data_IF_544728623210
#
_entry.id   IF_544728623210
#
_cell.length_a   1.000
_cell.length_b   1.000
_cell.length_c   1.000
_cell.angle_alpha   90.00
_cell.angle_beta   90.00
_cell.angle_gamma   90.00
#
_symmetry.space_group_name_H-M   'P 1'
#
loop_
_entity.id
_entity.type
_entity.pdbx_description
1 polymer ?
#
# COMPACT_ATOMS: atom_id res chain seq x y z
N UNK A 1 -0.27 1.59 -3.39
CA UNK A 1 -0.96 2.66 -3.14
C UNK A 1 -1.74 3.10 -4.60
N UNK A 2 -2.73 3.21 -4.81
CA UNK A 2 -3.53 3.31 -5.50
C UNK A 2 -3.57 5.09 -5.88
N UNK A 3 -2.94 5.89 -7.05
CA UNK A 3 -3.48 7.16 -7.00
C UNK A 3 -4.56 7.50 -8.14
N UNK A 4 -5.26 8.43 -7.87
CA UNK A 4 -6.40 9.35 -8.56
C UNK A 4 -5.42 10.21 -9.61
N UNK A 5 -6.26 10.57 -10.37
CA UNK A 5 -5.99 10.82 -11.74
C UNK A 5 -5.36 12.44 -11.87
N UNK A 6 -5.68 13.20 -10.38
CA UNK A 6 -5.31 13.71 -9.73
C UNK A 6 -3.74 13.43 -8.70
N UNK A 7 -3.36 12.80 -8.93
CA UNK A 7 -1.78 11.84 -8.20
C UNK A 7 -1.94 12.20 -7.03
N UNK A 8 -3.14 12.34 -6.29
CA UNK A 8 -3.88 12.08 -4.97
C UNK A 8 -3.56 10.77 -4.59
N UNK A 9 -3.64 10.19 -3.37
CA UNK A 9 -3.98 8.43 -3.36
C UNK A 9 -4.94 8.88 -2.79
N UNK A 10 -5.62 7.68 -3.50
CA UNK A 10 -6.60 7.05 -3.68
C UNK A 10 -7.98 6.42 -2.21
N UNK A 11 -7.08 6.43 -1.27
CA UNK A 11 -7.12 5.30 -0.03
C UNK A 11 -5.97 6.19 1.09
N UNK A 12 -6.84 7.89 1.42
CA UNK A 12 -5.69 8.42 2.33
C UNK A 12 -5.96 7.77 4.07
N UNK A 13 -7.15 6.59 4.10
CA UNK A 13 -7.27 6.20 5.26
C UNK A 13 -6.29 5.12 5.61
N UNK A 14 -5.80 4.26 4.38
CA UNK A 14 -5.12 3.57 4.74
C UNK A 14 -3.44 4.08 5.27
N UNK A 15 -3.13 5.30 5.56
CA UNK A 15 -2.12 6.19 6.08
C UNK A 15 -2.47 5.98 7.46
N UNK A 16 -4.04 6.50 7.80
CA UNK A 16 -4.08 6.56 9.25
C UNK A 16 -4.12 5.42 10.10
N UNK A 17 -4.37 4.21 8.89
CA UNK A 17 -4.13 2.97 9.68
C UNK A 17 -2.82 2.59 10.01
N UNK A 18 -1.86 2.37 8.88
CA UNK A 18 -0.43 2.72 9.17
C UNK A 18 0.20 3.57 10.01
N UNK A 19 -0.24 4.78 10.49
CA UNK A 19 0.21 5.59 11.49
C UNK A 19 -0.06 4.85 12.76
N UNK A 20 -1.31 4.47 12.78
CA UNK A 20 -1.91 4.30 14.40
C UNK A 20 -1.15 2.46 14.74
N UNK A 21 -1.01 1.86 13.77
CA UNK A 21 -0.26 0.54 13.80
C UNK A 21 1.22 0.55 14.20
N UNK A 22 2.11 1.97 14.10
CA UNK A 22 3.28 2.12 13.98
C UNK A 22 3.51 3.16 15.59
N UNK A 23 2.64 3.66 15.49
CA UNK A 23 2.45 5.03 16.31
C UNK A 23 3.75 5.63 16.61
N UNK A 24 4.01 6.09 15.13
CA UNK A 24 5.03 7.24 15.11
C UNK A 24 6.77 6.16 15.35
N UNK A 25 6.84 5.17 15.43
CA UNK A 25 8.31 4.16 15.65
C UNK A 25 8.39 3.10 14.37
N UNK A 26 9.63 2.90 14.33
CA UNK A 26 10.12 1.80 12.70
C UNK A 26 9.95 2.66 11.87
N UNK A 27 10.06 1.57 10.68
CA UNK A 27 10.28 2.38 9.21
C UNK A 27 8.84 2.09 8.54
N UNK A 28 8.82 2.94 7.98
CA UNK A 28 7.29 2.73 6.87
C UNK A 28 7.65 3.48 5.23
N UNK A 29 7.44 2.53 4.55
CA UNK A 29 8.17 2.78 3.03
C UNK A 29 6.56 2.72 2.44
N UNK A 30 6.15 3.87 1.82
CA UNK A 30 4.87 4.25 1.06
C UNK A 30 5.31 4.10 -0.33
N UNK A 31 5.17 3.18 -1.07
CA UNK A 31 5.09 3.09 -2.25
C UNK A 31 3.54 3.19 -3.23
N UNK A 32 3.96 4.08 -4.10
CA UNK A 32 2.74 3.89 -5.78
C UNK A 32 3.48 3.41 -6.81
N UNK A 33 2.69 3.00 -7.79
CA UNK A 33 3.27 2.61 -8.97
C UNK A 33 2.42 3.26 -10.07
N UNK A 34 3.07 4.05 -10.89
CA UNK A 34 2.37 4.61 -11.72
C UNK A 34 2.44 3.77 -13.29
N UNK A 35 1.42 3.68 -14.13
CA UNK A 35 1.83 2.47 -15.00
C UNK A 35 2.13 3.43 -16.82
N UNK A 36 3.30 3.16 -17.47
CA UNK A 36 3.63 4.38 -18.22
C UNK A 36 5.36 4.31 -18.79
N UNK A 37 5.52 4.76 -19.31
CA UNK A 37 6.83 4.58 -19.85
C UNK A 37 7.57 6.17 -18.60
N UNK A 38 8.77 5.94 -18.00
CA UNK A 38 9.26 7.00 -17.01
C UNK A 38 10.00 8.05 -18.00
N UNK A 39 10.27 8.29 -19.11
CA UNK A 39 10.32 9.37 -20.20
C UNK A 39 8.99 10.41 -20.13
N UNK A 40 8.53 9.93 -20.26
CA UNK A 40 7.04 10.73 -20.27
C UNK A 40 6.34 11.00 -18.85
N UNK A 41 6.20 10.49 -18.13
CA UNK A 41 5.80 10.57 -16.85
C UNK A 41 6.46 11.10 -15.52
N UNK A 42 8.05 11.57 -15.59
CA UNK A 42 8.93 11.91 -14.86
C UNK A 42 8.44 13.04 -13.87
N UNK A 43 7.64 13.76 -14.52
CA UNK A 43 7.28 15.16 -14.10
C UNK A 43 6.38 14.65 -13.06
N UNK A 44 5.24 13.62 -14.01
CA UNK A 44 3.74 13.47 -12.87
C UNK A 44 3.89 12.28 -11.85
N UNK A 45 5.61 11.47 -12.03
CA UNK A 45 6.01 10.78 -11.05
C UNK A 45 6.54 11.44 -9.84
N UNK A 46 7.76 12.86 -10.02
CA UNK A 46 7.96 13.59 -9.22
C UNK A 46 6.65 14.11 -8.36
N UNK A 47 5.59 15.01 -9.05
CA UNK A 47 4.39 15.67 -8.74
C UNK A 47 3.36 14.22 -7.44
N UNK A 48 3.29 13.23 -7.81
CA UNK A 48 3.01 12.21 -7.25
C UNK A 48 3.47 11.95 -6.21
N UNK A 49 4.69 12.05 -5.83
CA UNK A 49 5.53 11.65 -4.78
C UNK A 49 5.80 12.50 -3.82
N UNK A 50 5.90 13.90 -4.11
CA UNK A 50 5.42 15.18 -3.30
C UNK A 50 4.17 15.09 -2.75
N UNK A 51 2.94 14.73 -3.58
CA UNK A 51 1.78 14.75 -3.22
C UNK A 51 1.68 13.44 -1.87
N UNK A 52 2.23 12.63 -2.22
CA UNK A 52 2.25 11.16 -1.32
C UNK A 52 2.91 11.38 0.08
N UNK A 53 4.11 12.63 0.04
CA UNK A 53 5.21 13.35 1.49
C UNK A 53 4.00 13.83 2.45
N UNK A 54 3.25 14.82 1.55
CA UNK A 54 2.20 15.94 1.52
C UNK A 54 0.83 14.72 2.49
N UNK A 55 0.53 13.87 2.35
CA UNK A 55 -0.56 13.09 2.37
C UNK A 55 0.10 12.40 3.70
N UNK A 56 1.20 11.50 3.76
CA UNK A 56 2.09 11.00 5.23
C UNK A 56 2.18 11.84 6.03
N UNK A 57 2.73 13.18 6.28
CA UNK A 57 2.68 13.86 6.80
C UNK A 57 1.28 14.69 7.37
N UNK A 58 -0.18 14.68 6.87
CA UNK A 58 -1.04 15.04 7.05
C UNK A 58 -1.65 13.90 8.25
N UNK A 59 -1.34 12.76 7.66
CA UNK A 59 -1.45 11.57 8.11
C UNK A 59 -0.74 11.14 9.76
N UNK A 60 0.44 12.14 9.87
CA UNK A 60 1.07 11.70 11.07
C UNK A 60 2.31 10.30 10.95
N UNK A 61 2.45 9.84 9.28
CA UNK A 61 2.96 8.84 9.36
C UNK A 61 4.73 9.22 9.13
N UNK A 62 5.77 8.67 10.33
CA UNK A 62 6.88 8.86 9.73
C UNK A 62 7.71 7.65 9.01
N UNK A 63 8.07 8.15 7.82
CA UNK A 63 8.62 7.01 6.80
C UNK A 63 8.90 7.66 5.58
N UNK A 64 9.48 7.24 4.51
CA UNK A 64 9.34 7.47 3.23
C UNK A 64 8.45 7.32 2.10
N UNK A 65 8.45 8.30 1.03
CA UNK A 65 7.10 8.41 0.05
C UNK A 65 8.35 7.82 -0.99
N UNK A 66 7.80 6.48 -1.84
CA UNK A 66 9.04 6.04 -3.30
C UNK A 66 7.57 6.15 -4.29
N UNK A 67 7.47 6.68 -5.51
CA UNK A 67 7.22 6.60 -6.52
C UNK A 67 7.68 5.37 -7.74
N UNK A 68 7.41 4.58 -8.84
CA UNK A 68 7.75 4.16 -9.40
C UNK A 68 7.11 3.95 -10.48
N UNK A 69 7.43 4.38 -12.09
CA UNK A 69 6.93 4.40 -13.02
C UNK A 69 7.41 2.95 -13.82
N UNK A 70 6.35 2.20 -14.56
CA UNK A 70 6.74 0.56 -14.91
C UNK A 70 5.28 0.65 -15.85
N UNK A 71 5.63 -0.38 -17.10
CA UNK A 71 4.75 -0.68 -18.50
C UNK A 71 3.87 -1.29 -17.35
N UNK A 72 3.72 -1.78 -16.78
CA UNK A 72 2.99 -2.87 -15.86
C UNK A 72 2.82 -2.76 -14.14
N UNK A 73 2.19 -2.27 -14.00
CA UNK A 73 1.16 -2.18 -12.58
C UNK A 73 1.81 -3.60 -11.59
N UNK A 74 1.81 -4.90 -11.87
CA UNK A 74 1.91 -5.71 -11.73
C UNK A 74 3.49 -5.79 -11.27
N UNK A 75 4.41 -5.91 -12.13
CA UNK A 75 5.84 -5.98 -12.35
C UNK A 75 6.39 -4.53 -11.84
N UNK A 76 5.68 -3.29 -11.69
CA UNK A 76 6.21 -2.23 -10.77
C UNK A 76 6.07 -2.47 -9.33
N UNK A 77 5.02 -3.59 -8.97
CA UNK A 77 4.72 -3.56 -7.50
C UNK A 77 6.37 -4.92 -7.51
N UNK A 78 6.13 -5.78 -7.92
CA UNK A 78 7.17 -7.06 -7.62
C UNK A 78 8.66 -6.52 -7.63
N UNK A 79 9.19 -5.29 -8.49
CA UNK A 79 10.07 -4.06 -8.00
C UNK A 79 10.00 -3.65 -6.45
N UNK A 80 9.20 -3.37 -6.26
CA UNK A 80 8.97 -2.69 -5.22
C UNK A 80 9.15 -3.07 -3.74
N UNK A 81 8.59 -4.36 -3.66
CA UNK A 81 8.45 -5.54 -2.77
C UNK A 81 9.88 -5.97 -2.91
N UNK A 82 10.94 -6.25 -4.30
CA UNK A 82 11.91 -6.82 -3.68
C UNK A 82 13.08 -6.07 -3.48
N UNK A 83 12.95 -4.53 -3.95
CA UNK A 83 14.32 -3.64 -3.74
C UNK A 83 13.46 -2.62 -2.81
N UNK A 84 12.45 -2.43 -2.15
CA UNK A 84 12.13 -1.63 -0.95
C UNK A 84 12.98 -1.96 -0.26
N UNK A 85 13.69 -0.49 0.22
CA UNK A 85 14.93 -0.77 1.67
C UNK A 85 15.56 0.50 1.61
N UNK A 86 16.34 0.25 2.93
CA UNK A 86 17.19 1.85 3.36
C UNK A 86 18.39 1.36 3.81
N UNK A 87 19.44 0.48 3.00
CA UNK A 87 20.77 0.34 3.45
C UNK A 87 20.28 -1.52 3.97
N UNK A 88 20.56 -1.72 5.21
CA UNK A 88 20.60 -2.62 6.35
C UNK A 88 18.93 -2.82 6.58
N UNK A 89 18.03 -1.85 6.46
CA UNK A 89 16.67 -1.82 6.62
C UNK A 89 16.13 -1.98 5.37
N UNK A 90 15.17 -3.21 5.64
CA UNK A 90 14.00 -3.60 4.75
C UNK A 90 12.71 -4.01 5.19
N UNK A 91 11.56 -3.86 4.86
CA UNK A 91 9.94 -3.92 5.15
C UNK A 91 10.38 -5.20 5.10
N UNK A 92 9.27 -6.40 6.32
CA UNK A 92 9.07 -7.18 6.71
C UNK A 92 7.57 -7.30 6.73
N UNK A 93 6.41 -6.24 6.17
CA UNK A 93 5.34 -6.48 6.18
C UNK A 93 4.74 -5.90 4.65
N UNK A 94 4.36 -6.38 4.27
CA UNK A 94 2.94 -5.63 2.98
C UNK A 94 1.84 -5.22 3.29
N UNK A 95 1.36 -3.71 3.38
CA UNK A 95 -0.30 -3.66 3.27
C UNK A 95 -0.90 -3.19 2.35
N UNK A 96 -1.92 -3.59 2.10
CA UNK A 96 -2.59 -3.84 0.79
C UNK A 96 -3.91 -3.33 1.48
N UNK A 97 -5.04 -2.60 0.02
CA UNK A 97 -6.10 -2.59 0.10
C UNK A 97 -6.67 -3.96 -0.48
N UNK A 98 -8.05 -4.13 -0.31
CA UNK A 98 -8.70 -5.15 -0.79
C UNK A 98 -9.52 -4.61 -2.28
N UNK A 99 -8.94 -5.32 -3.33
CA UNK A 99 -9.89 -4.82 -4.41
C UNK A 99 -11.14 -4.59 -4.55
N UNK A 100 -11.86 -3.57 -4.34
CA UNK A 100 -13.03 -3.23 -5.06
C UNK A 100 -13.77 -3.89 -6.37
N UNK A 101 -14.85 -4.01 -6.10
CA UNK A 101 -15.59 -4.40 -7.51
C UNK A 101 -14.73 -5.98 -8.51
N UNK A 102 -13.91 -6.69 -7.72
CA UNK A 102 -13.10 -8.13 -8.40
C UNK A 102 -13.83 -8.68 -9.14
N UNK A 103 -14.94 -8.46 -8.81
CA UNK A 103 -16.25 -9.65 -9.12
C UNK A 103 -16.60 -8.78 -10.95
N UNK A 104 -16.38 -7.41 -11.54
CA UNK A 104 -16.78 -7.30 -12.42
C UNK A 104 -15.82 -7.29 -13.05
N UNK A 105 -16.10 -7.94 -14.80
CA UNK A 105 -15.21 -8.39 -15.74
C UNK A 105 -14.54 -7.14 -16.18
N UNK A 106 -15.11 -6.20 -16.17
CA UNK A 106 -14.12 -5.27 -16.58
C UNK A 106 -12.70 -4.64 -15.91
N UNK A 107 -13.01 -5.32 -14.35
CA UNK A 107 -11.38 -5.46 -13.45
C UNK A 107 -10.97 -6.32 -13.16
N UNK A 108 -10.62 -7.28 -14.36
CA UNK A 108 -10.04 -8.28 -14.06
C UNK A 108 -8.13 -8.51 -13.98
N UNK A 109 -7.89 -7.03 -14.61
CA UNK A 109 -6.46 -6.70 -14.37
C UNK A 109 -6.08 -6.02 -13.08
N UNK A 110 -7.28 -5.93 -12.18
CA UNK A 110 -6.89 -5.26 -11.02
C UNK A 110 -6.95 -6.50 -9.99
N UNK A 111 -7.97 -7.51 -9.97
CA UNK A 111 -7.80 -8.54 -9.24
C UNK A 111 -6.88 -9.34 -9.57
N UNK A 112 -6.58 -9.56 -10.80
CA UNK A 112 -4.75 -11.07 -10.81
C UNK A 112 -3.76 -9.70 -10.22
N UNK A 113 -4.00 -8.48 -10.13
CA UNK A 113 -2.59 -7.50 -10.12
C UNK A 113 -2.32 -8.28 -8.37
N UNK A 114 -3.53 -7.96 -7.37
CA UNK A 114 -4.00 -7.67 -6.10
C UNK A 114 -3.16 -9.25 -5.97
N UNK A 115 -3.58 -10.43 -6.91
CA UNK A 115 -3.17 -12.23 -6.52
C UNK A 115 -1.53 -11.94 -6.88
N UNK A 116 -1.48 -11.48 -7.39
CA UNK A 116 0.27 -11.37 -7.65
C UNK A 116 0.72 -10.55 -7.09
N UNK A 117 0.47 -9.50 -6.64
CA UNK A 117 1.39 -9.35 -5.27
C UNK A 117 1.33 -9.63 -4.24
N UNK A 118 -0.02 -10.28 -3.80
CA UNK A 118 0.10 -11.67 -3.00
C UNK A 118 1.21 -13.03 -2.70
N UNK A 119 1.28 -13.27 -3.78
CA UNK A 119 2.47 -14.47 -4.52
C UNK A 119 4.29 -13.56 -4.14
N UNK A 120 4.15 -11.99 -4.68
CA UNK A 120 5.42 -11.58 -4.69
C UNK A 120 5.97 -10.85 -3.44
N UNK A 121 4.76 -10.66 -2.14
CA UNK A 121 5.11 -10.67 -0.65
C UNK A 121 5.43 -12.01 -0.34
N UNK A 122 4.76 -12.57 -0.62
CA UNK A 122 5.21 -14.49 0.22
C UNK A 122 6.33 -14.96 -0.69
N UNK A 123 6.63 -15.02 -1.68
CA UNK A 123 7.63 -14.74 -2.63
C UNK A 123 9.01 -14.43 -1.59
N UNK A 124 9.05 -13.29 -1.29
CA UNK A 124 9.43 -12.38 -0.33
C UNK A 124 9.68 -12.63 1.06
N UNK A 125 9.32 -13.56 1.61
CA UNK A 125 9.18 -13.73 2.97
C UNK A 125 8.39 -12.56 3.67
N UNK A 126 7.90 -11.79 3.28
CA UNK A 126 7.07 -10.62 3.86
C UNK A 126 5.72 -11.40 4.57
N UNK A 127 5.37 -10.88 5.60
CA UNK A 127 3.79 -11.12 6.17
C UNK A 127 2.93 -10.08 5.72
N UNK A 128 1.63 -10.63 5.22
CA UNK A 128 1.13 -9.79 4.27
C UNK A 128 -0.27 -8.72 5.30
N UNK A 129 -0.43 -8.38 4.96
CA UNK A 129 -1.92 -7.52 5.75
C UNK A 129 -2.84 -6.56 4.70
N UNK A 130 -4.01 -7.45 4.45
CA UNK A 130 -4.97 -6.81 3.27
C UNK A 130 -6.17 -6.27 4.30
N UNK A 131 -6.41 -4.97 3.83
CA UNK A 131 -7.84 -3.78 4.36
C UNK A 131 -8.44 -3.91 3.37
N UNK A 132 -9.58 -4.61 3.87
CA UNK A 132 -11.24 -4.27 3.12
C UNK A 132 -11.55 -3.46 4.09
N UNK A 133 -12.41 -2.52 3.01
CA UNK A 133 -13.32 -1.46 3.59
C UNK A 133 -12.68 0.00 4.00
N UNK A 134 -11.14 -0.03 3.58
CA UNK A 134 -10.28 1.19 4.30
C UNK A 134 -10.93 2.77 4.30
N UNK A 135 -12.41 2.80 3.16
CA UNK A 135 -12.80 4.37 3.30
C UNK A 135 -13.54 4.32 4.84
N UNK A 136 -13.79 3.79 5.62
CA UNK A 136 -14.65 3.46 6.94
C UNK A 136 -13.85 3.62 8.10
N UNK A 137 -12.50 3.26 7.56
CA UNK A 137 -11.40 3.13 8.49
C UNK A 137 -11.11 5.07 9.64
N UNK A 138 -11.21 4.74 10.46
CA UNK A 138 -11.57 6.22 11.35
C UNK A 138 -9.64 7.23 10.75
N UNK A 139 -10.23 8.35 11.24
CA UNK A 139 -9.10 9.13 11.47
C UNK A 139 -8.51 9.20 12.50
N UNK A 140 -7.31 9.60 12.64
CA UNK A 140 -6.29 9.74 14.17
C UNK A 140 -6.73 10.77 14.95
N UNK A 141 -8.13 11.34 14.64
CA UNK A 141 -8.66 12.42 15.89
C UNK A 141 -9.69 11.84 16.47
N UNK A 142 -10.09 10.65 16.28
CA UNK A 142 -11.49 9.94 16.22
C UNK A 142 -11.39 8.86 17.04
N UNK A 143 -12.31 8.88 18.25
CA UNK A 143 -11.82 7.72 19.55
C UNK A 143 -13.00 7.42 19.14
N UNK A 144 -12.59 5.49 19.07
CA UNK A 144 -13.77 4.55 18.99
C UNK A 144 -13.72 3.80 20.09
N UNK A 145 -15.05 3.35 20.16
CA UNK A 145 -15.97 2.64 22.13
C UNK A 145 -16.58 1.07 21.05
N UNK A 146 -16.19 0.36 21.38
CA UNK A 146 -16.56 -0.48 21.41
C UNK A 146 -15.30 -2.38 21.06
N UNK A 147 -15.82 -3.11 20.92
CA UNK A 147 -15.26 -5.01 20.32
C UNK A 147 -13.69 -4.72 19.15
N UNK A 148 -12.72 -5.40 19.86
CA UNK A 148 -11.54 -5.70 18.54
C UNK A 148 -11.87 -7.67 18.70
N UNK A 149 -12.62 -7.66 17.73
CA UNK A 149 -13.29 -9.18 18.02
C UNK A 149 -12.16 -10.11 16.42
N UNK A 150 -10.82 -10.68 17.29
CA UNK A 150 -9.94 -11.60 16.81
C UNK A 150 -10.07 -13.00 16.36
N UNK A 151 -10.43 -13.33 15.41
CA UNK A 151 -10.63 -14.98 14.78
C UNK A 151 -9.60 -15.48 14.51
N UNK A 152 -8.94 -16.75 15.69
CA UNK A 152 -7.84 -17.03 15.30
C UNK A 152 -8.33 -18.23 14.86
N UNK A 153 -7.72 -18.87 13.33
CA UNK A 153 -7.93 -20.34 12.38
C UNK A 153 -6.31 -20.65 12.84
N UNK A 154 -5.82 -22.29 13.58
CA UNK A 154 -4.88 -22.58 13.06
C UNK A 154 -5.40 -23.71 12.03
N UNK A 155 -4.11 -23.47 11.18
CA UNK A 155 -4.14 -24.72 9.94
C UNK A 155 -3.23 -25.53 10.69
N UNK A 156 -3.39 -26.79 11.47
CA UNK A 156 -2.18 -28.08 11.68
C UNK A 156 -2.49 -28.54 9.96
N UNK A 157 -1.03 -28.34 9.30
CA UNK A 157 -1.14 -28.97 8.22
C UNK A 157 -0.01 -29.97 9.07
N UNK A 158 -0.59 -31.77 9.37
CA UNK A 158 0.40 -32.65 9.26
C UNK A 158 2.11 -32.55 8.58
#
# INVERSE_FOLDING_TARGET
MKLMPCHEPLQPRLLSLASQLKAGQGLTIVCSVLCGDFFQLHEEAKTAKYKMVMCMEREQVKGFANVVVSESTSLGICHVVQSAGLGALYPNTVVMCWPDHWFDSSNRETYKSFINSLHYAQTANMAVQVVKGVQKFPSNSERLEGTIDIWWIMNILP
#
